data_IF_139938737835
#
_entry.id   IF_139938737835
#
_cell.length_a   1.000
_cell.length_b   1.000
_cell.length_c   1.000
_cell.angle_alpha   90.00
_cell.angle_beta   90.00
_cell.angle_gamma   90.00
#
_symmetry.space_group_name_H-M   'P 1'
#
loop_
_entity.id
_entity.type
_entity.pdbx_description
1 polymer ?
#
# COMPACT_ATOMS: atom_id res chain seq x y z
N UNK A 1 2.57 -29.82 33.15
CA UNK A 1 2.59 -31.28 32.23
C UNK A 1 0.99 -30.44 31.96
N UNK A 2 0.55 -31.01 30.50
CA UNK A 2 0.08 -31.26 29.69
C UNK A 2 -0.25 -29.37 28.74
N UNK A 3 0.24 -29.93 27.48
CA UNK A 3 0.49 -29.49 26.53
C UNK A 3 -0.86 -29.63 25.82
N UNK A 4 -1.72 -28.22 26.00
CA UNK A 4 -3.02 -28.40 24.46
C UNK A 4 -2.90 -27.61 23.67
N UNK A 5 -2.29 -28.33 22.68
CA UNK A 5 -2.50 -28.47 21.49
C UNK A 5 -4.21 -27.72 20.66
N UNK A 6 -4.02 -26.18 20.82
CA UNK A 6 -5.10 -26.15 20.23
C UNK A 6 -4.96 -25.93 18.62
N UNK A 7 -5.05 -26.89 17.78
CA UNK A 7 -5.66 -27.53 16.40
C UNK A 7 -6.99 -26.70 16.09
N UNK A 8 -6.66 -25.35 15.56
CA UNK A 8 -7.57 -24.65 14.75
C UNK A 8 -8.32 -25.20 13.58
N UNK A 9 -8.92 -26.11 13.86
CA UNK A 9 -9.15 -26.91 12.44
C UNK A 9 -10.64 -26.26 11.70
N UNK A 10 -10.61 -25.99 10.79
CA UNK A 10 -11.47 -25.30 9.84
C UNK A 10 -12.92 -25.36 10.01
N UNK A 11 -14.35 -25.76 10.79
CA UNK A 11 -15.00 -25.52 11.23
C UNK A 11 -15.90 -25.09 9.97
N UNK A 12 -15.76 -25.93 8.41
CA UNK A 12 -16.73 -25.87 7.21
C UNK A 12 -17.85 -26.47 8.39
N UNK A 13 -18.73 -26.05 7.76
CA UNK A 13 -20.12 -26.43 8.52
C UNK A 13 -21.13 -25.74 9.45
N UNK A 14 -20.38 -24.30 9.84
CA UNK A 14 -21.09 -23.64 10.86
C UNK A 14 -22.11 -22.81 9.87
N UNK A 15 -23.66 -22.99 10.32
CA UNK A 15 -24.75 -22.86 9.63
C UNK A 15 -25.30 -21.08 10.38
N UNK A 16 -24.56 -20.28 10.22
CA UNK A 16 -24.98 -18.84 11.17
C UNK A 16 -26.47 -18.76 10.91
N UNK A 17 -26.94 -18.92 11.92
CA UNK A 17 -28.70 -18.32 12.64
C UNK A 17 -28.51 -16.84 11.64
N UNK A 18 -27.48 -15.56 12.24
CA UNK A 18 -27.55 -14.55 11.65
C UNK A 18 -26.75 -13.76 10.82
N UNK A 19 -26.93 -13.04 9.86
CA UNK A 19 -26.08 -12.33 9.34
C UNK A 19 -25.68 -10.93 8.88
N UNK A 20 -25.18 -10.25 10.09
CA UNK A 20 -24.68 -8.76 10.31
C UNK A 20 -24.24 -8.00 9.27
N UNK A 21 -24.67 -6.65 8.83
CA UNK A 21 -23.43 -6.14 7.87
C UNK A 21 -23.82 -4.83 8.94
N UNK A 22 -22.70 -4.93 8.67
CA UNK A 22 -21.86 -2.96 9.20
C UNK A 22 -21.82 -1.98 8.18
N UNK A 23 -22.14 -1.06 7.73
CA UNK A 23 -21.82 -0.18 7.03
C UNK A 23 -20.69 0.83 7.93
N UNK A 24 -19.67 1.10 7.99
CA UNK A 24 -18.89 1.73 8.99
C UNK A 24 -18.69 3.44 8.91
N UNK A 25 -19.19 4.22 9.25
CA UNK A 25 -19.03 5.45 8.97
C UNK A 25 -18.09 6.03 10.54
N UNK A 26 -17.93 7.40 10.27
CA UNK A 26 -16.76 8.02 11.35
C UNK A 26 -17.75 8.59 12.84
N UNK A 27 -18.73 8.46 12.51
CA UNK A 27 -19.40 9.20 13.91
C UNK A 27 -20.55 7.85 14.52
N UNK A 28 -21.35 7.13 13.21
CA UNK A 28 -22.34 6.86 13.23
C UNK A 28 -22.28 5.02 12.20
N UNK A 29 -22.47 4.04 12.58
CA UNK A 29 -22.77 3.13 12.01
C UNK A 29 -23.88 2.80 11.29
N UNK A 30 -24.50 2.17 10.47
CA UNK A 30 -25.45 1.05 10.35
C UNK A 30 -25.50 -0.06 9.77
N UNK A 31 -26.58 -0.47 11.24
CA UNK A 31 -26.77 -2.11 11.22
C UNK A 31 -27.86 -2.28 10.65
N UNK A 32 -27.24 -3.29 9.77
CA UNK A 32 -28.49 -4.24 9.49
C UNK A 32 -28.28 -6.24 9.29
N UNK A 33 -29.23 -6.73 10.18
CA UNK A 33 -29.21 -8.22 10.25
C UNK A 33 -30.32 -8.86 9.89
N UNK A 34 -29.52 -10.25 8.93
CA UNK A 34 -30.67 -11.12 8.40
C UNK A 34 -30.31 -12.46 8.74
N UNK A 35 -31.94 -12.60 8.89
CA UNK A 35 -32.16 -14.08 9.45
C UNK A 35 -31.80 -15.10 8.16
N UNK A 36 -31.76 -16.28 7.85
CA UNK A 36 -31.28 -17.16 6.39
C UNK A 36 -31.93 -17.09 5.48
N UNK A 37 -33.29 -17.03 5.93
CA UNK A 37 -34.61 -16.83 5.31
C UNK A 37 -34.56 -15.41 4.51
N UNK A 38 -33.31 -14.18 5.29
CA UNK A 38 -33.71 -12.99 4.36
C UNK A 38 -35.05 -11.96 5.01
N UNK A 39 -35.07 -12.50 6.09
CA UNK A 39 -35.88 -11.81 6.89
C UNK A 39 -35.12 -10.77 7.46
N UNK A 40 -35.58 -9.08 8.07
CA UNK A 40 -34.81 -8.65 8.62
C UNK A 40 -35.10 -8.76 10.62
N UNK A 41 -34.00 -8.70 10.91
CA UNK A 41 -33.90 -8.93 12.59
C UNK A 41 -33.33 -7.51 13.54
N UNK A 42 -33.06 -6.77 12.35
CA UNK A 42 -32.57 -5.16 13.19
C UNK A 42 -31.72 -4.35 11.26
N UNK A 43 -32.68 -3.15 11.89
CA UNK A 43 -32.66 -1.86 11.02
C UNK A 43 -32.28 -0.52 11.43
N UNK A 44 -31.00 -0.34 11.70
CA UNK A 44 -31.04 0.83 12.73
C UNK A 44 -29.40 1.87 12.36
N UNK A 45 -29.55 3.16 12.32
CA UNK A 45 -28.10 3.39 13.28
C UNK A 45 -27.52 3.18 14.27
N UNK A 46 -26.88 2.93 14.22
CA UNK A 46 -25.87 2.59 15.49
C UNK A 46 -24.20 3.37 15.78
N UNK A 47 -24.43 3.96 16.94
CA UNK A 47 -23.30 5.00 17.40
C UNK A 47 -22.29 4.00 17.36
N UNK A 48 -21.33 4.67 17.20
CA UNK A 48 -19.42 4.08 16.72
C UNK A 48 -19.00 4.07 18.21
N UNK A 49 -20.00 3.13 19.38
CA UNK A 49 -19.34 3.23 21.33
C UNK A 49 -19.45 1.41 21.52
N UNK A 50 -18.59 1.55 22.04
CA UNK A 50 -19.06 0.12 22.53
C UNK A 50 -20.05 -0.54 23.74
N UNK A 51 -20.53 0.21 24.06
CA UNK A 51 -21.69 0.14 24.60
C UNK A 51 -23.19 -0.48 23.75
N UNK A 52 -23.66 0.48 22.61
CA UNK A 52 -24.07 0.60 21.75
C UNK A 52 -23.85 -0.72 20.83
N UNK A 53 -22.71 -1.06 20.67
CA UNK A 53 -22.32 -2.92 19.74
C UNK A 53 -22.28 -3.40 20.34
N UNK A 54 -22.32 -3.91 22.21
CA UNK A 54 -22.22 -4.92 22.98
C UNK A 54 -23.76 -5.18 22.64
N UNK A 55 -24.54 -4.34 23.06
CA UNK A 55 -26.38 -4.28 23.14
C UNK A 55 -26.92 -5.22 21.65
N UNK A 56 -26.11 -4.36 20.70
CA UNK A 56 -26.94 -4.64 19.17
C UNK A 56 -26.10 -6.78 19.28
N UNK A 57 -25.25 -7.13 19.67
CA UNK A 57 -24.17 -8.34 19.50
C UNK A 57 -25.51 -9.33 19.90
N UNK A 58 -25.42 -8.85 21.81
CA UNK A 58 -26.20 -9.62 22.59
C UNK A 58 -27.19 -9.93 22.13
N UNK A 59 -28.67 -8.76 21.34
CA UNK A 59 -29.63 -8.76 20.74
C UNK A 59 -29.73 -10.14 19.97
N UNK A 60 -28.67 -9.82 18.70
CA UNK A 60 -28.29 -10.60 17.72
C UNK A 60 -27.72 -12.04 18.39
N UNK A 61 -27.57 -12.03 18.92
CA UNK A 61 -26.65 -13.08 19.37
C UNK A 61 -27.95 -14.74 20.18
N UNK A 62 -28.76 -13.75 20.60
CA UNK A 62 -30.29 -14.74 20.96
C UNK A 62 -31.32 -15.32 19.82
N UNK A 63 -30.45 -14.50 18.22
CA UNK A 63 -31.32 -15.75 17.59
C UNK A 63 -30.39 -16.52 16.44
N UNK A 64 -29.17 -16.57 17.25
CA UNK A 64 -28.19 -18.04 16.64
C UNK A 64 -27.28 -17.29 16.66
N UNK A 65 -26.60 -18.40 16.12
CA UNK A 65 -24.74 -18.20 15.83
C UNK A 65 -24.25 -16.88 15.16
N UNK A 66 -23.80 -15.85 15.11
CA UNK A 66 -24.07 -14.11 14.17
C UNK A 66 -22.43 -14.09 13.54
N UNK A 67 -22.60 -13.87 12.15
CA UNK A 67 -21.62 -13.78 11.99
C UNK A 67 -21.97 -11.94 11.22
N UNK A 68 -20.54 -11.76 11.44
CA UNK A 68 -20.95 -10.01 11.48
C UNK A 68 -20.01 -9.61 9.90
N UNK A 69 -20.31 -8.87 9.51
CA UNK A 69 -19.58 -8.48 7.95
C UNK A 69 -19.41 -6.89 8.17
N UNK A 70 -18.48 -6.63 7.86
CA UNK A 70 -17.70 -4.86 7.91
C UNK A 70 -17.52 -4.68 6.55
N UNK A 71 -16.94 -3.53 5.71
CA UNK A 71 -16.55 -3.15 4.43
C UNK A 71 -15.64 -2.25 4.47
N UNK A 72 -14.87 -1.83 5.99
CA UNK A 72 -13.81 -1.63 6.24
C UNK A 72 -13.34 -2.31 8.19
N UNK A 73 -12.10 -2.74 7.62
CA UNK A 73 -11.39 -3.44 8.99
C UNK A 73 -11.00 -2.79 9.86
N UNK A 74 -9.93 -1.90 9.38
CA UNK A 74 -9.10 -0.98 9.62
C UNK A 74 -9.79 0.18 9.99
N UNK A 75 -9.50 1.36 11.21
CA UNK A 75 -9.19 2.60 11.24
C UNK A 75 -10.93 2.62 11.53
N UNK A 76 -12.03 3.33 10.87
CA UNK A 76 -13.38 2.99 11.14
C UNK A 76 -13.66 2.06 12.12
N UNK A 77 -14.10 1.13 11.40
CA UNK A 77 -14.55 -0.62 11.59
C UNK A 77 -13.84 -1.18 12.76
N UNK A 78 -12.51 -0.92 13.33
CA UNK A 78 -11.97 -1.20 14.22
C UNK A 78 -12.59 -1.64 15.85
N UNK A 79 -13.15 -0.46 16.33
CA UNK A 79 -13.88 -0.80 17.22
C UNK A 79 -14.95 -1.56 16.94
N UNK A 80 -16.12 -1.48 16.40
CA UNK A 80 -16.86 -2.67 15.93
C UNK A 80 -16.53 -4.10 16.31
N UNK A 81 -15.32 -4.16 15.11
CA UNK A 81 -14.38 -5.76 15.21
C UNK A 81 -14.44 -6.35 16.27
N UNK A 82 -13.26 -5.35 16.91
CA UNK A 82 -12.55 -5.64 18.36
C UNK A 82 -13.91 -6.18 19.72
N UNK A 83 -15.24 -5.70 19.74
CA UNK A 83 -16.50 -6.16 20.19
C UNK A 83 -17.10 -6.95 19.80
N UNK A 84 -17.28 -7.06 18.83
CA UNK A 84 -17.69 -8.20 17.86
C UNK A 84 -17.14 -9.57 18.18
N UNK A 85 -15.76 -9.88 18.65
CA UNK A 85 -14.77 -10.65 19.33
C UNK A 85 -14.30 -10.64 20.53
N UNK A 86 -14.95 -9.41 21.31
CA UNK A 86 -15.20 -9.84 22.57
C UNK A 86 -15.88 -10.22 23.05
N UNK A 87 -17.44 -10.71 22.45
CA UNK A 87 -18.63 -11.30 22.87
C UNK A 87 -18.87 -12.57 21.83
N UNK A 88 -17.34 -13.04 21.46
CA UNK A 88 -17.37 -14.35 20.64
C UNK A 88 -17.79 -14.85 19.24
N UNK A 89 -18.68 -13.45 18.56
CA UNK A 89 -18.83 -13.55 16.96
C UNK A 89 -17.61 -13.41 16.08
N UNK A 90 -17.84 -14.18 15.07
CA UNK A 90 -16.87 -14.56 13.51
C UNK A 90 -17.58 -13.09 13.06
N UNK A 91 -16.12 -12.57 12.69
CA UNK A 91 -16.07 -11.39 12.07
C UNK A 91 -15.65 -11.85 10.45
N UNK A 92 -16.17 -11.04 9.97
CA UNK A 92 -15.43 -11.19 7.95
C UNK A 92 -15.70 -9.85 7.43
N UNK A 93 -15.04 -9.24 6.62
CA UNK A 93 -14.87 -8.59 5.11
C UNK A 93 -15.94 -8.66 4.15
N UNK A 94 -16.20 -7.31 3.74
CA UNK A 94 -16.37 -7.50 2.54
C UNK A 94 -15.67 -6.42 1.75
N UNK A 95 -14.84 -7.02 0.91
CA UNK A 95 -13.94 -6.13 -0.27
C UNK A 95 -14.84 -4.69 -0.94
N UNK A 96 -14.28 -3.38 -0.38
CA UNK A 96 -14.87 -2.37 -1.01
C UNK A 96 -15.28 -2.37 -2.56
N UNK A 97 -14.48 -3.02 -3.41
CA UNK A 97 -15.13 -3.40 -5.16
C UNK A 97 -16.14 -4.55 -5.01
N UNK A 98 -16.50 -5.41 -4.05
CA UNK A 98 -17.10 -6.37 -4.62
C UNK A 98 -18.25 -6.21 -4.10
N UNK A 99 -18.58 -5.30 -3.24
CA UNK A 99 -19.54 -4.57 -2.39
C UNK A 99 -19.81 -3.23 -3.06
N UNK A 100 -19.22 -2.30 -4.22
CA UNK A 100 -20.10 -1.70 -5.31
C UNK A 100 -20.60 -2.65 -6.29
N UNK A 101 -19.85 -3.55 -6.70
CA UNK A 101 -20.15 -4.34 -7.75
C UNK A 101 -21.71 -5.41 -7.34
N UNK A 102 -21.87 -5.94 -5.83
CA UNK A 102 -23.30 -5.98 -5.19
C UNK A 102 -24.57 -5.09 -5.31
N UNK A 103 -23.94 -4.09 -4.72
CA UNK A 103 -24.68 -2.81 -4.84
C UNK A 103 -25.41 -2.53 -5.86
N UNK A 104 -24.41 -2.85 -7.19
CA UNK A 104 -25.37 -2.63 -8.63
C UNK A 104 -26.42 -3.28 -8.61
N UNK A 105 -26.54 -4.70 -8.18
CA UNK A 105 -27.44 -5.78 -8.16
C UNK A 105 -28.77 -5.22 -7.41
N UNK A 106 -28.81 -4.47 -6.78
CA UNK A 106 -29.97 -4.36 -6.49
C UNK A 106 -30.68 -3.12 -6.60
N UNK A 107 -31.79 -3.17 -6.93
CA UNK A 107 -32.68 -1.97 -7.14
C UNK A 107 -32.67 -0.78 -6.65
N UNK A 108 -32.69 0.59 -7.02
CA UNK A 108 -32.37 1.57 -6.93
C UNK A 108 -31.27 2.37 -6.65
N UNK A 109 -30.98 3.86 -7.40
CA UNK A 109 -29.59 4.81 -7.29
C UNK A 109 -29.16 5.13 -5.92
N UNK A 110 -30.30 5.43 -5.15
CA UNK A 110 -29.92 5.74 -3.55
C UNK A 110 -28.72 5.49 -3.15
N UNK A 111 -27.92 5.54 -2.74
CA UNK A 111 -26.72 5.69 -2.25
C UNK A 111 -27.54 6.25 -0.15
N UNK A 112 -27.51 4.95 0.44
CA UNK A 112 -27.91 5.35 1.68
C UNK A 112 -26.90 4.35 2.90
N UNK A 113 -26.54 4.76 3.45
CA UNK A 113 -25.86 3.54 4.92
C UNK A 113 -26.54 2.15 5.18
N UNK A 114 -28.01 2.96 5.34
CA UNK A 114 -28.99 1.42 5.22
C UNK A 114 -29.05 0.20 4.46
N UNK A 115 -28.87 0.91 3.19
CA UNK A 115 -28.59 0.18 1.99
C UNK A 115 -27.70 -0.32 1.80
N UNK A 116 -26.06 0.21 1.42
CA UNK A 116 -24.83 -0.27 2.06
C UNK A 116 -24.70 -1.37 2.89
N UNK A 117 -25.04 -0.94 4.21
CA UNK A 117 -25.14 -2.08 5.27
C UNK A 117 -26.12 -3.68 4.92
N UNK A 118 -27.17 -3.17 4.29
CA UNK A 118 -28.12 -4.23 3.77
C UNK A 118 -27.44 -5.36 2.66
N UNK A 119 -26.76 -4.73 1.79
CA UNK A 119 -26.13 -5.03 0.48
C UNK A 119 -24.91 -5.95 1.38
N UNK A 120 -24.32 -5.63 2.29
CA UNK A 120 -23.14 -6.45 3.52
C UNK A 120 -23.63 -7.73 3.90
N UNK A 121 -25.09 -7.56 4.42
CA UNK A 121 -25.51 -8.62 5.32
C UNK A 121 -26.38 -9.38 4.19
N UNK A 122 -26.95 -8.88 2.93
CA UNK A 122 -27.39 -9.87 1.87
C UNK A 122 -26.10 -10.74 1.15
N UNK A 123 -24.55 -9.87 0.85
CA UNK A 123 -23.70 -11.06 0.30
C UNK A 123 -22.95 -11.86 1.61
N UNK A 124 -23.16 -11.40 3.14
CA UNK A 124 -22.62 -12.44 3.76
C UNK A 124 -23.62 -13.58 3.79
N UNK A 125 -25.07 -13.63 3.75
CA UNK A 125 -26.05 -14.72 3.60
C UNK A 125 -26.16 -15.48 1.90
N UNK A 126 -25.80 -15.12 1.29
CA UNK A 126 -26.13 -15.43 -0.19
C UNK A 126 -24.92 -15.86 -0.86
N UNK A 127 -23.66 -15.49 0.00
CA UNK A 127 -22.57 -14.96 -1.60
C UNK A 127 -21.41 -15.39 -0.54
N UNK A 128 -21.48 -16.28 0.32
CA UNK A 128 -20.49 -16.57 1.53
C UNK A 128 -19.08 -16.07 1.06
N UNK A 129 -18.85 -16.87 -0.39
CA UNK A 129 -17.44 -17.10 -1.14
C UNK A 129 -16.97 -15.63 -1.79
N UNK A 130 -17.77 -14.54 -1.02
CA UNK A 130 -17.49 -13.11 -1.74
C UNK A 130 -16.49 -12.67 -0.51
N UNK A 131 -16.83 -13.43 0.82
CA UNK A 131 -16.17 -12.68 1.90
C UNK A 131 -15.05 -12.94 2.68
N UNK A 132 -14.15 -12.79 2.87
CA UNK A 132 -12.56 -12.30 3.70
C UNK A 132 -12.54 -12.65 5.09
N UNK A 133 -12.39 -13.95 5.32
CA UNK A 133 -12.64 -13.99 7.13
C UNK A 133 -11.07 -13.31 7.43
N UNK A 134 -11.61 -12.72 8.79
CA UNK A 134 -10.46 -12.13 9.34
C UNK A 134 -9.50 -13.05 9.97
N UNK A 135 -8.56 -13.45 9.85
CA UNK A 135 -6.94 -14.28 10.61
C UNK A 135 -6.70 -13.42 11.81
N UNK A 136 -6.41 -14.83 12.49
CA UNK A 136 -6.00 -14.82 14.21
C UNK A 136 -4.35 -13.97 14.80
N UNK A 137 -3.81 -13.81 13.05
CA UNK A 137 -2.81 -12.77 13.61
C UNK A 137 -3.25 -11.63 13.52
N UNK A 138 -4.10 -10.66 14.05
CA UNK A 138 -4.54 -9.28 13.73
C UNK A 138 -3.74 -8.14 14.18
N UNK A 139 -3.49 -8.47 15.59
CA UNK A 139 -2.60 -7.20 15.98
C UNK A 139 -1.41 -7.10 15.12
N UNK A 140 -0.45 -7.88 14.29
CA UNK A 140 0.72 -8.06 14.04
C UNK A 140 0.30 -6.78 12.31
N UNK A 141 -1.10 -7.86 12.12
CA UNK A 141 -1.40 -6.77 10.67
C UNK A 141 -2.01 -5.66 11.19
N UNK A 142 -3.02 -5.64 12.23
CA UNK A 142 -3.50 -4.36 12.51
C UNK A 142 -2.40 -2.71 12.41
N UNK A 143 -1.50 -3.05 13.42
CA UNK A 143 -0.09 -2.78 13.47
C UNK A 143 0.68 -2.16 12.35
N UNK A 144 0.73 -3.30 11.28
CA UNK A 144 1.52 -3.19 10.07
C UNK A 144 0.54 -2.09 9.29
N UNK A 145 -0.81 -2.15 9.16
CA UNK A 145 -1.42 -1.42 8.39
C UNK A 145 -1.97 -0.28 8.94
N UNK A 146 -2.00 -0.38 10.12
CA UNK A 146 -1.54 1.64 10.86
C UNK A 146 -0.34 2.16 10.19
N UNK A 147 0.68 1.57 10.33
CA UNK A 147 2.25 2.07 10.37
C UNK A 147 2.40 2.40 8.64
N UNK A 148 1.96 1.38 7.84
CA UNK A 148 1.93 1.82 6.23
C UNK A 148 1.59 2.67 5.87
N UNK A 149 -0.21 2.60 6.76
CA UNK A 149 -0.73 3.88 5.99
C UNK A 149 -0.26 5.66 6.73
N UNK A 150 0.44 5.13 7.15
CA UNK A 150 0.76 6.47 7.80
C UNK A 150 1.94 6.53 6.68
N UNK A 151 2.98 5.71 6.86
CA UNK A 151 4.21 5.95 6.06
C UNK A 151 3.66 6.29 4.27
N UNK A 152 2.80 5.58 3.98
CA UNK A 152 2.30 6.17 2.52
C UNK A 152 1.61 7.99 2.70
N UNK A 153 0.88 8.39 3.79
CA UNK A 153 1.12 9.74 3.82
C UNK A 153 2.11 10.56 4.34
N UNK A 154 3.43 10.02 4.72
CA UNK A 154 4.14 11.06 4.78
C UNK A 154 4.78 10.88 3.24
N UNK A 155 4.92 9.70 2.80
CA UNK A 155 5.19 9.96 1.64
C UNK A 155 4.83 10.51 0.74
N UNK A 156 3.54 11.02 0.41
CA UNK A 156 2.85 12.35 -0.18
C UNK A 156 3.15 13.42 0.12
N UNK A 157 3.87 13.78 1.57
CA UNK A 157 3.84 14.51 2.18
C UNK A 157 5.25 15.34 1.80
N UNK A 158 6.32 14.49 1.68
CA UNK A 158 7.62 14.39 1.30
C UNK A 158 7.45 14.74 -0.39
N UNK A 159 6.81 14.41 -0.85
CA UNK A 159 6.64 14.71 -2.19
C UNK A 159 5.92 16.27 -2.64
N UNK A 160 4.70 16.54 -1.88
CA UNK A 160 4.32 17.74 -1.37
C UNK A 160 5.00 18.45 -1.72
N UNK A 161 5.70 18.75 -0.60
CA UNK A 161 6.52 19.26 0.32
C UNK A 161 8.39 19.80 -0.52
N UNK A 162 8.58 18.68 -1.40
CA UNK A 162 9.92 18.83 -2.38
C UNK A 162 9.36 19.97 -3.30
N UNK A 163 7.84 19.33 -3.97
CA UNK A 163 7.62 20.33 -5.46
C UNK A 163 7.28 21.72 -4.89
N UNK A 164 7.02 22.22 -3.48
CA UNK A 164 6.94 23.56 -2.91
C UNK A 164 8.20 23.86 -2.98
N UNK A 165 8.91 23.54 -2.58
CA UNK A 165 10.30 23.98 -2.32
C UNK A 165 11.41 23.81 -3.70
N UNK A 166 11.22 23.27 -4.92
CA UNK A 166 11.47 23.26 -6.02
C UNK A 166 10.72 24.57 -6.55
N UNK A 167 9.42 24.77 -6.69
CA UNK A 167 8.78 26.12 -6.57
C UNK A 167 9.05 27.38 -6.46
N UNK A 168 9.92 27.50 -4.91
CA UNK A 168 9.89 28.49 -3.97
C UNK A 168 11.47 28.78 -4.57
N UNK A 169 12.48 27.63 -4.74
CA UNK A 169 13.71 27.85 -5.45
C UNK A 169 13.69 28.34 -6.59
N UNK A 170 13.00 28.15 -7.38
CA UNK A 170 12.81 27.89 -9.22
C UNK A 170 12.46 29.73 -8.93
N UNK A 171 11.64 30.21 -8.26
CA UNK A 171 11.43 31.75 -8.39
C UNK A 171 12.16 32.88 -7.41
N UNK A 172 12.83 32.24 -7.05
CA UNK A 172 13.97 33.47 -6.09
C UNK A 172 15.12 33.45 -7.20
N UNK A 173 15.47 31.96 -7.39
CA UNK A 173 16.95 31.72 -7.97
C UNK A 173 16.72 30.42 -9.36
N UNK A 174 16.61 30.24 -10.44
CA UNK A 174 16.22 29.48 -11.23
C UNK A 174 17.57 28.53 -11.81
N UNK A 175 18.93 29.10 -11.77
CA UNK A 175 19.98 28.30 -11.91
C UNK A 175 20.08 27.36 -10.62
N UNK A 176 20.06 28.47 -9.37
CA UNK A 176 20.52 27.23 -8.39
C UNK A 176 19.28 26.26 -8.18
N UNK A 177 18.22 26.33 -8.51
CA UNK A 177 17.05 25.50 -8.61
C UNK A 177 17.51 24.16 -9.57
N UNK A 178 18.07 24.23 -10.85
CA UNK A 178 18.42 23.54 -11.79
C UNK A 178 19.59 22.55 -11.40
N UNK A 179 20.16 23.16 -10.03
CA UNK A 179 21.62 22.32 -9.69
C UNK A 179 20.78 21.96 -8.17
N UNK A 180 20.42 22.19 -7.11
CA UNK A 180 20.01 21.53 -6.00
C UNK A 180 18.86 20.94 -6.01
N UNK A 181 17.88 21.08 -7.20
CA UNK A 181 16.23 20.65 -7.22
C UNK A 181 17.17 18.97 -7.09
N UNK A 182 17.40 18.23 -7.91
CA UNK A 182 18.18 16.78 -8.00
C UNK A 182 18.87 16.59 -6.98
N UNK A 183 19.48 17.47 -6.19
CA UNK A 183 19.62 16.94 -4.60
C UNK A 183 18.86 17.41 -3.59
N UNK A 184 17.40 17.43 -3.61
CA UNK A 184 16.74 17.83 -2.21
C UNK A 184 16.58 16.27 -1.85
N UNK A 185 16.74 15.67 -2.21
CA UNK A 185 16.75 14.02 -1.58
C UNK A 185 17.50 13.63 -0.86
N UNK A 186 18.70 15.16 -0.32
CA UNK A 186 19.64 14.81 0.55
C UNK A 186 19.79 15.26 1.64
N UNK A 187 19.92 15.26 2.66
CA UNK A 187 19.78 15.65 4.27
C UNK A 187 20.32 17.14 4.23
N UNK A 188 21.88 17.14 3.92
CA UNK A 188 22.93 18.28 4.10
C UNK A 188 22.50 19.34 2.63
N UNK A 189 21.97 19.02 1.83
CA UNK A 189 21.38 20.48 0.81
C UNK A 189 20.30 20.59 1.25
N UNK A 190 19.26 19.99 2.38
CA UNK A 190 17.79 20.64 3.01
C UNK A 190 18.42 21.33 4.50
N UNK A 191 19.54 20.98 4.90
CA UNK A 191 19.98 21.46 5.69
C UNK A 191 21.16 22.95 5.48
N UNK A 192 21.64 22.38 4.67
CA UNK A 192 22.17 23.56 4.24
C UNK A 192 20.89 25.07 3.78
N UNK A 193 20.12 24.70 2.80
CA UNK A 193 18.96 25.50 2.28
C UNK A 193 18.04 26.16 3.84
N UNK A 194 18.04 25.23 4.97
CA UNK A 194 17.71 25.45 6.09
C UNK A 194 18.14 26.89 7.09
N UNK A 195 19.60 26.28 6.98
CA UNK A 195 20.65 27.32 7.24
C UNK A 195 20.77 28.53 6.56
N UNK A 196 20.92 28.43 5.28
CA UNK A 196 21.12 29.68 4.15
C UNK A 196 20.23 29.66 3.36
N UNK A 197 18.89 30.01 3.35
CA UNK A 197 17.64 29.81 2.44
C UNK A 197 17.80 31.05 1.41
N UNK A 198 18.73 32.00 1.40
CA UNK A 198 18.89 32.83 0.18
C UNK A 198 19.97 33.02 -0.88
N UNK A 199 20.23 33.36 -1.87
CA UNK A 199 21.56 33.30 -2.62
C UNK A 199 22.45 34.41 -1.94
N UNK A 200 22.06 35.39 -1.49
CA UNK A 200 23.19 36.61 -0.77
C UNK A 200 23.53 35.53 0.67
N UNK A 201 22.86 34.78 1.18
CA UNK A 201 23.21 34.33 2.77
C UNK A 201 24.58 33.17 1.61
N UNK A 202 23.39 32.23 0.86
CA UNK A 202 24.84 30.94 0.16
C UNK A 202 26.38 31.50 0.00
N UNK A 203 26.21 32.74 -1.14
CA UNK A 203 27.06 33.96 -1.09
C UNK A 203 28.42 34.02 -0.30
N UNK A 204 27.75 34.76 0.74
CA UNK A 204 28.37 35.07 2.11
C UNK A 204 28.75 33.83 2.86
N UNK A 205 28.51 32.28 2.84
CA UNK A 205 29.27 31.56 3.31
C UNK A 205 30.35 31.25 2.61
N UNK A 206 30.57 31.44 1.36
CA UNK A 206 31.99 31.04 0.34
C UNK A 206 31.54 29.81 0.11
N UNK A 207 32.86 29.44 -0.28
CA UNK A 207 32.93 27.88 -0.62
C UNK A 207 33.38 26.75 0.01
N UNK A 208 34.26 27.74 1.25
CA UNK A 208 34.77 27.39 2.41
C UNK A 208 33.46 26.47 3.24
N UNK A 209 32.49 27.57 3.89
CA UNK A 209 30.99 27.58 4.24
C UNK A 209 30.21 26.58 3.72
N UNK A 210 30.09 26.28 2.89
CA UNK A 210 28.81 25.40 2.33
C UNK A 210 29.88 23.87 2.34
N UNK A 211 31.08 24.07 2.13
CA UNK A 211 31.72 22.61 2.19
C UNK A 211 31.43 22.17 3.69
N UNK A 212 31.72 23.06 4.56
CA UNK A 212 31.52 22.93 6.08
C UNK A 212 30.14 21.94 6.69
N UNK A 213 29.05 22.91 5.77
CA UNK A 213 27.94 22.91 5.91
C UNK A 213 27.49 21.07 5.28
N UNK A 214 28.12 20.89 4.40
CA UNK A 214 27.47 19.74 3.51
C UNK A 214 28.55 18.34 4.15
N UNK A 215 29.83 19.07 4.25
CA UNK A 215 30.35 17.51 5.03
C UNK A 215 30.07 16.47 5.81
N UNK A 216 28.96 16.95 6.89
CA UNK A 216 28.70 16.15 7.99
C UNK A 216 27.80 15.19 7.33
N UNK A 217 27.06 15.29 6.66
CA UNK A 217 26.11 14.42 5.74
C UNK A 217 26.67 13.64 4.53
N UNK A 218 27.60 14.35 3.78
CA UNK A 218 28.53 13.84 2.44
C UNK A 218 29.45 14.71 1.89
N UNK A 219 30.67 13.68 2.28
CA UNK A 219 31.82 14.28 2.24
C UNK A 219 32.05 14.50 0.45
N UNK A 220 31.89 13.47 -0.36
CA UNK A 220 31.36 13.61 -1.79
C UNK A 220 30.83 14.52 -2.37
N UNK A 221 29.43 15.60 -1.69
CA UNK A 221 28.74 16.09 -2.39
C UNK A 221 29.94 17.62 -1.41
N UNK A 222 29.92 17.81 -0.44
CA UNK A 222 30.99 18.66 0.06
C UNK A 222 32.43 19.07 -1.01
N UNK A 223 32.49 18.53 -1.71
CA UNK A 223 33.62 18.87 -2.55
C UNK A 223 33.35 18.80 -4.07
N UNK A 224 31.72 18.48 -4.12
CA UNK A 224 31.53 18.76 -6.04
C UNK A 224 30.56 19.76 -5.65
N UNK A 225 29.59 20.35 -5.05
CA UNK A 225 28.51 21.03 -4.80
C UNK A 225 29.12 22.88 -4.29
N UNK A 226 30.04 22.70 -3.72
CA UNK A 226 30.24 24.33 -3.21
C UNK A 226 30.65 25.27 -4.81
N UNK A 227 31.57 24.32 -5.09
CA UNK A 227 31.68 25.38 -6.83
C UNK A 227 30.78 25.54 -7.72
N UNK A 228 29.68 24.68 -7.60
CA UNK A 228 28.84 24.60 -8.62
C UNK A 228 28.05 25.28 -8.28
N UNK A 229 27.29 25.83 -7.01
CA UNK A 229 26.57 26.57 -6.03
C UNK A 229 26.73 27.66 -6.31
N UNK A 230 28.26 28.33 -6.18
CA UNK A 230 28.70 29.75 -6.52
C UNK A 230 28.21 29.92 -8.04
N UNK A 231 29.21 28.99 -8.70
CA UNK A 231 28.63 29.27 -10.20
C UNK A 231 27.30 29.60 -10.53
N UNK A 232 26.80 28.96 -10.01
CA UNK A 232 25.00 29.06 -10.38
C UNK A 232 24.45 30.09 -9.94
N UNK A 233 24.85 30.63 -8.69
CA UNK A 233 24.79 32.30 -8.31
C UNK A 233 25.61 33.16 -9.47
N UNK A 234 26.39 32.77 -10.14
CA UNK A 234 26.84 33.86 -11.00
C UNK A 234 26.16 34.17 -12.04
N UNK A 235 24.82 33.21 -12.32
CA UNK A 235 24.17 33.35 -13.59
C UNK A 235 23.24 34.57 -13.24
N UNK A 236 22.59 34.48 -12.29
CA UNK A 236 22.08 35.79 -11.55
C UNK A 236 22.46 36.94 -10.95
N UNK A 237 22.80 37.83 -11.34
CA UNK A 237 23.10 39.03 -10.91
C UNK A 237 21.91 39.86 -9.72
N UNK A 238 20.94 39.88 -10.87
CA UNK A 238 18.94 40.33 -9.84
C UNK A 238 18.75 39.79 -8.97
N UNK A 239 18.54 40.35 -8.05
CA UNK A 239 17.81 40.04 -6.92
C UNK A 239 16.47 40.25 -6.95
N UNK A 240 15.46 39.28 -6.97
CA UNK A 240 14.03 39.50 -7.16
C UNK A 240 13.37 40.12 -6.14
N UNK A 241 12.46 41.06 -5.93
CA UNK A 241 11.22 41.26 -4.74
C UNK A 241 10.72 39.96 -3.93
N UNK A 242 11.10 40.17 -2.81
CA UNK A 242 10.20 39.41 -1.91
C UNK A 242 11.44 38.37 -1.59
N UNK A 243 12.36 38.15 -1.93
CA UNK A 243 13.63 37.12 -2.08
C UNK A 243 13.89 36.75 -0.14
N UNK A 244 13.97 37.77 0.44
CA UNK A 244 14.09 37.35 2.24
C UNK A 244 12.94 36.99 2.99
N UNK A 245 11.56 36.92 2.04
CA UNK A 245 10.59 36.38 2.30
C UNK A 245 10.41 34.73 1.77
N UNK A 246 10.36 34.63 0.59
CA UNK A 246 10.61 33.10 -0.05
C UNK A 246 11.84 32.80 0.78
N UNK A 247 13.05 33.53 1.21
CA UNK A 247 14.34 32.67 2.22
C UNK A 247 13.65 31.92 3.38
N UNK A 248 12.69 32.47 4.11
CA UNK A 248 11.92 32.10 5.17
C UNK A 248 10.67 31.20 5.01
N UNK A 249 10.22 30.97 3.56
CA UNK A 249 9.33 29.66 2.94
C UNK A 249 10.76 28.37 2.59
N UNK A 250 11.70 29.00 2.07
CA UNK A 250 12.48 28.27 1.65
C UNK A 250 12.52 27.32 2.79
N UNK A 251 13.55 28.22 4.10
CA UNK A 251 13.83 27.52 5.51
C UNK A 251 12.95 26.87 5.82
N UNK A 252 11.69 26.97 6.33
CA UNK A 252 10.47 26.58 6.31
C UNK A 252 10.31 25.24 6.05
N UNK A 253 10.62 24.80 4.51
CA UNK A 253 9.79 23.76 3.58
C UNK A 253 11.24 22.85 3.96
N UNK A 254 12.35 22.96 3.87
CA UNK A 254 13.52 22.30 3.99
C UNK A 254 13.46 21.58 5.41
N UNK A 255 12.93 22.03 6.23
CA UNK A 255 13.08 21.72 7.68
C UNK A 255 11.51 20.57 7.94
N UNK A 256 10.27 21.06 7.25
CA UNK A 256 9.72 20.38 7.49
C UNK A 256 9.63 18.83 6.70
N UNK A 257 10.28 19.29 5.60
CA UNK A 257 11.18 17.77 4.66
C UNK A 257 11.62 17.27 5.29
N UNK A 258 13.16 17.47 6.07
CA UNK A 258 13.60 16.84 6.78
C UNK A 258 13.03 16.30 8.05
N UNK A 259 12.23 16.92 8.56
CA UNK A 259 11.55 16.07 9.26
C UNK A 259 10.27 14.80 9.08
N UNK A 260 10.09 15.21 8.15
CA UNK A 260 8.90 14.07 7.15
C UNK A 260 9.51 13.04 6.98
N UNK A 261 11.10 13.45 6.41
CA UNK A 261 11.96 12.18 6.10
C UNK A 261 12.37 11.70 7.78
N UNK A 262 12.76 12.14 8.05
CA UNK A 262 13.70 11.31 9.48
C UNK A 262 12.57 10.42 10.08
N UNK A 263 10.70 11.12 10.60
CA UNK A 263 9.89 9.81 10.41
C UNK A 263 9.63 9.09 9.77
N UNK A 264 9.34 9.05 8.35
CA UNK A 264 9.58 8.23 7.67
C UNK A 264 10.25 7.03 7.79
N UNK A 265 11.98 7.33 8.34
CA UNK A 265 12.80 6.15 8.50
C UNK A 265 12.95 5.67 9.74
N UNK A 266 12.20 6.21 10.80
CA UNK A 266 11.45 5.59 12.03
C UNK A 266 10.21 4.52 11.27
N UNK A 267 9.29 4.88 10.77
CA UNK A 267 8.63 3.95 10.70
C UNK A 267 8.72 3.03 9.91
N UNK A 268 9.88 3.14 8.72
CA UNK A 268 10.52 1.93 8.26
C UNK A 268 10.91 1.18 8.99
N UNK A 269 11.89 1.20 10.14
CA UNK A 269 12.21 0.65 11.20
C UNK A 269 11.27 -0.03 11.80
N UNK A 270 10.23 0.54 12.48
CA UNK A 270 9.05 -0.02 13.12
C UNK A 270 8.28 -0.81 12.36
N UNK A 271 8.00 -0.89 11.29
CA UNK A 271 7.92 -1.81 10.35
C UNK A 271 8.71 -2.79 9.61
N UNK A 272 9.34 -2.99 9.83
CA UNK A 272 10.61 -3.78 10.20
C UNK A 272 10.62 -4.79 11.42
N UNK A 273 10.55 -4.27 12.45
CA UNK A 273 10.63 -5.20 13.41
C UNK A 273 8.64 -5.60 13.78
N UNK A 274 8.06 -4.97 13.38
CA UNK A 274 6.71 -5.50 13.20
C UNK A 274 6.45 -6.75 12.57
N UNK A 275 7.19 -6.60 11.12
CA UNK A 275 7.21 -7.34 9.82
C UNK A 275 7.87 -8.80 10.28
N UNK A 276 9.54 -8.23 11.09
CA UNK A 276 10.14 -9.66 11.33
C UNK A 276 9.33 -10.70 12.28
N UNK A 277 8.59 -10.05 13.30
CA UNK A 277 7.76 -11.29 14.16
C UNK A 277 6.64 -12.05 13.46
N UNK A 278 6.45 -12.06 12.09
CA UNK A 278 5.64 -12.30 11.68
C UNK A 278 6.01 -13.59 11.13
N UNK A 279 5.36 -14.68 11.02
CA UNK A 279 5.86 -15.98 10.26
C UNK A 279 6.05 -16.12 8.81
N UNK A 280 5.35 -15.18 8.03
CA UNK A 280 5.58 -15.21 6.62
C UNK A 280 7.39 -13.94 6.16
N UNK A 281 7.34 -13.37 7.31
CA UNK A 281 8.39 -12.12 7.19
C UNK A 281 9.51 -12.59 6.16
N UNK A 282 10.30 -13.98 6.65
CA UNK A 282 11.63 -14.56 5.80
C UNK A 282 11.02 -15.02 4.31
N UNK A 283 9.81 -15.47 4.58
CA UNK A 283 9.49 -16.35 2.70
C UNK A 283 9.01 -14.94 2.31
N UNK A 284 8.05 -13.99 2.46
CA UNK A 284 8.31 -12.87 1.41
C UNK A 284 9.74 -11.76 1.19
N UNK A 285 10.50 -11.45 2.45
CA UNK A 285 11.93 -10.62 2.10
C UNK A 285 12.99 -11.69 1.33
N UNK A 286 12.85 -13.25 1.25
CA UNK A 286 13.79 -13.81 0.32
C UNK A 286 13.29 -13.78 -0.95
N UNK A 287 12.67 -13.46 -1.60
CA UNK A 287 12.70 -13.04 -2.84
C UNK A 287 12.89 -11.82 -3.39
N UNK A 288 13.85 -11.41 -4.36
CA UNK A 288 14.74 -10.51 -4.87
C UNK A 288 13.43 -9.34 -5.35
N UNK A 289 14.16 -8.09 -4.79
CA UNK A 289 13.24 -7.08 -4.63
C UNK A 289 11.93 -6.74 -4.22
N UNK A 290 11.56 -7.37 -3.11
CA UNK A 290 11.10 -7.70 -1.91
C UNK A 290 11.33 -7.00 -1.00
N UNK A 291 11.28 -5.61 -0.28
CA UNK A 291 11.74 -5.23 0.76
C UNK A 291 10.83 -5.00 1.77
N UNK A 292 10.99 -4.74 3.14
CA UNK A 292 9.86 -4.46 4.22
C UNK A 292 8.51 -3.83 3.82
N UNK A 293 8.49 -2.81 3.49
CA UNK A 293 7.35 -2.01 2.51
C UNK A 293 6.51 -2.48 1.53
N UNK A 294 7.07 -3.69 0.93
CA UNK A 294 6.24 -4.31 -0.34
C UNK A 294 6.08 -5.61 0.64
N UNK A 295 6.97 -6.49 1.18
CA UNK A 295 6.54 -7.20 1.98
C UNK A 295 5.42 -6.91 3.01
N UNK A 296 5.41 -5.95 3.52
CA UNK A 296 4.07 -5.18 4.60
C UNK A 296 2.96 -5.22 3.53
N UNK A 297 3.14 -4.47 2.90
CA UNK A 297 2.07 -4.17 1.74
C UNK A 297 1.15 -5.74 1.17
N UNK A 298 1.81 -6.59 0.57
CA UNK A 298 1.61 -7.94 0.17
C UNK A 298 1.01 -8.58 1.58
N UNK A 299 1.43 -8.54 2.88
CA UNK A 299 0.91 -9.36 4.04
C UNK A 299 -0.52 -8.54 4.56
N UNK A 300 -0.52 -7.35 4.01
CA UNK A 300 -1.87 -6.87 4.34
C UNK A 300 -2.66 -7.28 3.41
N UNK A 301 -2.72 -7.03 2.22
CA UNK A 301 -3.48 -7.31 1.08
C UNK A 301 -3.86 -9.03 1.14
N UNK A 302 -2.94 -9.34 1.16
CA UNK A 302 -2.92 -11.29 0.48
C UNK A 302 -2.60 -12.33 2.00
N UNK A 303 -2.07 -11.68 3.19
CA UNK A 303 -2.08 -12.54 4.34
C UNK A 303 -1.98 -13.74 3.99
N UNK A 304 -2.02 -14.71 4.27
CA UNK A 304 -1.29 -16.51 4.23
C UNK A 304 -2.30 -16.87 3.09
N UNK A 305 -2.79 -16.16 1.96
CA UNK A 305 -2.88 -16.44 0.38
C UNK A 305 -4.02 -17.43 0.27
N UNK A 306 -4.90 -18.29 1.42
CA UNK A 306 -6.05 -18.62 1.86
C UNK A 306 -7.28 -17.89 0.49
N UNK A 307 -7.32 -16.94 0.80
CA UNK A 307 -8.04 -16.43 0.36
C UNK A 307 -8.48 -16.11 -1.29
N UNK A 308 -7.29 -16.86 -1.95
CA UNK A 308 -6.97 -16.69 -3.37
C UNK A 308 -6.86 -18.20 -4.18
N UNK A 309 -7.71 -18.67 -4.86
CA UNK A 309 -7.61 -19.59 -5.02
C UNK A 309 -6.59 -20.26 -5.93
N UNK A 310 -6.18 -19.54 -6.73
CA UNK A 310 -5.08 -19.23 -7.72
C UNK A 310 -4.14 -18.08 -7.56
N UNK A 311 -2.77 -18.12 -7.97
CA UNK A 311 -2.04 -17.01 -8.57
C UNK A 311 -2.92 -15.86 -9.50
N UNK A 312 -3.67 -16.73 -10.72
CA UNK A 312 -4.41 -15.85 -11.52
C UNK A 312 -5.14 -14.94 -10.65
N UNK A 313 -6.03 -15.44 -9.97
CA UNK A 313 -6.68 -14.94 -8.66
C UNK A 313 -6.42 -13.63 -8.01
N UNK A 314 -5.07 -14.28 -7.48
CA UNK A 314 -4.12 -12.85 -6.73
C UNK A 314 -4.02 -11.93 -7.67
N UNK A 315 -3.32 -12.39 -8.69
CA UNK A 315 -2.99 -11.23 -10.15
C UNK A 315 -4.13 -10.30 -11.05
N UNK A 316 -5.34 -10.76 -10.32
CA UNK A 316 -6.57 -10.34 -11.07
C UNK A 316 -7.07 -9.17 -10.08
N UNK A 317 -6.96 -9.84 -8.27
CA UNK A 317 -7.02 -8.66 -7.55
C UNK A 317 -6.12 -7.22 -7.41
N UNK A 318 -4.71 -7.91 -7.83
CA UNK A 318 -3.88 -6.83 -7.75
C UNK A 318 -4.06 -6.21 -8.99
N UNK A 319 -4.70 -6.45 -10.11
CA UNK A 319 -4.95 -5.47 -11.41
C UNK A 319 -3.99 -6.17 -12.32
N UNK A 320 -3.24 -6.86 -11.62
CA UNK A 320 -2.25 -7.62 -12.88
C UNK A 320 -2.68 -8.08 -13.62
N UNK A 321 -3.46 -8.57 -14.00
CA UNK A 321 -3.91 -9.84 -14.78
C UNK A 321 -4.96 -8.82 -16.01
N UNK A 322 -4.25 -9.05 -17.42
CA UNK A 322 -4.93 -8.58 -18.68
C UNK A 322 -6.13 -8.39 -18.59
N UNK A 323 -6.97 -7.47 -19.29
CA UNK A 323 -8.68 -7.41 -19.24
C UNK A 323 -8.23 -8.17 -20.85
N UNK A 324 -9.20 -9.36 -21.11
CA UNK A 324 -9.46 -9.52 -22.11
C UNK A 324 -10.82 -9.00 -22.58
N UNK A 325 -10.81 -8.31 -24.08
CA UNK A 325 -11.91 -8.40 -24.56
C UNK A 325 -12.05 -8.91 -25.70
N UNK A 326 -13.55 -9.96 -25.78
CA UNK A 326 -13.69 -10.78 -26.72
C UNK A 326 -15.23 -10.45 -26.78
N UNK A 327 -15.75 -10.48 -28.65
CA UNK A 327 -16.56 -10.25 -28.61
C UNK A 327 -17.20 -10.84 -30.04
N UNK A 328 -17.62 -12.05 -29.80
CA UNK A 328 -17.48 -12.56 -31.72
C UNK A 328 -15.98 -12.96 -32.48
N UNK A 329 -16.13 -12.38 -33.89
CA UNK A 329 -15.08 -12.36 -34.62
C UNK A 329 -14.34 -11.10 -34.40
N UNK A 330 -15.22 -10.10 -33.84
CA UNK A 330 -14.60 -8.73 -34.46
C UNK A 330 -14.07 -7.69 -33.70
N UNK A 331 -13.88 -8.19 -32.12
CA UNK A 331 -13.17 -7.80 -30.87
C UNK A 331 -11.87 -8.87 -30.45
N UNK A 332 -10.97 -8.87 -30.63
CA UNK A 332 -9.39 -9.59 -30.20
C UNK A 332 -8.55 -8.34 -30.05
N UNK A 333 -8.45 -7.84 -28.12
CA UNK A 333 -7.35 -7.27 -27.39
C UNK A 333 -7.50 -7.51 -26.18
N UNK A 334 -6.40 -7.67 -25.96
CA UNK A 334 -6.14 -7.34 -24.34
C UNK A 334 -5.57 -6.04 -23.70
N UNK A 335 -6.11 -5.75 -22.96
CA UNK A 335 -5.28 -4.28 -22.61
C UNK A 335 -5.19 -4.71 -21.13
N UNK A 336 -4.19 -3.10 -20.01
CA UNK A 336 -4.10 -3.68 -18.90
C UNK A 336 -5.00 -3.36 -18.45
N UNK A 337 -5.65 -4.06 -17.12
CA UNK A 337 -6.69 -3.34 -16.16
C UNK A 337 -6.47 -2.44 -15.23
N UNK A 338 -7.16 -1.24 -15.41
CA UNK A 338 -7.25 -0.26 -14.63
C UNK A 338 -7.87 -0.16 -13.40
N UNK A 339 -8.36 -1.24 -13.26
CA UNK A 339 -8.71 -2.23 -11.56
C UNK A 339 -8.18 -2.58 -10.54
N UNK A 340 -9.10 -3.05 -9.64
CA UNK A 340 -7.91 -3.68 -8.74
C UNK A 340 -7.62 -2.86 -7.47
N UNK A 341 -6.70 -3.79 -6.41
CA UNK A 341 -5.90 -3.55 -5.02
C UNK A 341 -4.71 -2.21 -6.18
N UNK A 342 -4.63 -1.03 -5.64
CA UNK A 342 -3.88 0.17 -5.89
C UNK A 342 -2.69 0.12 -5.78
N UNK A 343 -2.99 -0.18 -3.77
CA UNK A 343 -1.49 -0.28 -3.08
C UNK A 343 -1.12 -1.73 -3.51
N UNK A 344 -1.44 -2.94 -3.56
CA UNK A 344 -0.66 -3.78 -4.14
C UNK A 344 -0.40 -4.38 -5.20
N UNK A 345 -0.85 -3.21 -6.39
CA UNK A 345 -0.04 -3.67 -7.88
C UNK A 345 0.92 -2.00 -7.90
N UNK A 346 0.84 -1.54 -7.10
CA UNK A 346 2.18 -0.33 -6.94
C UNK A 346 3.41 -1.46 -6.22
N UNK A 347 3.14 -1.75 -4.92
CA UNK A 347 4.21 -2.67 -4.38
C UNK A 347 4.70 -4.00 -5.21
N UNK A 348 3.61 -4.34 -6.18
CA UNK A 348 4.19 -5.75 -6.65
C UNK A 348 5.16 -5.30 -7.79
N UNK A 349 4.88 -3.92 -8.95
CA UNK A 349 5.39 -3.49 -9.75
C UNK A 349 6.86 -2.30 -9.23
N UNK A 350 6.65 -1.96 -8.25
CA UNK A 350 8.15 -1.89 -7.42
C UNK A 350 8.75 -2.71 -7.28
N UNK A 351 8.16 -3.92 -6.64
CA UNK A 351 9.45 -5.21 -6.31
C UNK A 351 9.66 -5.36 -7.93
N UNK A 352 8.93 -5.60 -9.00
CA UNK A 352 9.32 -6.10 -10.42
C UNK A 352 10.45 -4.87 -10.56
N UNK A 353 10.37 -3.79 -10.82
CA UNK A 353 11.37 -3.15 -10.87
C UNK A 353 12.95 -3.01 -9.92
N UNK A 354 12.84 -3.38 -8.69
CA UNK A 354 13.59 -3.16 -7.99
C UNK A 354 14.54 -4.87 -8.47
N UNK A 355 13.94 -5.40 -8.96
CA UNK A 355 14.42 -7.26 -8.99
C UNK A 355 14.98 -6.71 -10.63
N UNK A 356 15.38 -5.93 -11.16
CA UNK A 356 16.23 -5.64 -13.01
C UNK A 356 17.52 -5.79 -11.52
N UNK A 357 17.90 -6.43 -10.95
CA UNK A 357 19.32 -6.45 -10.39
C UNK A 357 19.67 -7.77 -10.52
N UNK A 358 18.48 -8.78 -10.22
CA UNK A 358 18.31 -10.16 -10.66
C UNK A 358 18.49 -10.80 -11.55
N UNK A 359 19.54 -11.92 -12.03
CA UNK A 359 19.96 -11.79 -13.48
C UNK A 359 18.80 -12.82 -13.90
N UNK A 360 18.09 -13.33 -13.39
CA UNK A 360 16.15 -14.31 -13.77
C UNK A 360 15.65 -13.39 -13.72
N UNK A 361 15.13 -12.15 -13.20
CA UNK A 361 14.24 -11.35 -13.56
C UNK A 361 14.97 -9.96 -14.28
N UNK A 362 16.06 -9.54 -14.78
CA UNK A 362 16.42 -9.35 -15.97
C UNK A 362 16.22 -10.04 -17.06
N UNK A 363 16.68 -11.18 -17.45
CA UNK A 363 16.46 -11.78 -18.49
C UNK A 363 14.97 -11.70 -18.68
N UNK A 364 14.17 -12.37 -18.29
CA UNK A 364 12.88 -12.13 -18.68
C UNK A 364 11.97 -11.06 -19.22
N UNK A 365 12.80 -9.54 -18.11
CA UNK A 365 12.43 -8.45 -18.88
C UNK A 365 12.67 -8.08 -19.88
N UNK A 366 14.03 -8.29 -20.31
CA UNK A 366 14.95 -8.24 -21.62
C UNK A 366 14.23 -8.79 -22.90
N UNK A 367 13.62 -9.69 -22.43
CA UNK A 367 13.04 -11.29 -23.70
C UNK A 367 11.64 -10.32 -23.77
N UNK A 368 11.03 -9.35 -22.61
CA UNK A 368 9.84 -8.70 -23.01
C UNK A 368 10.03 -7.33 -23.63
N UNK A 369 11.20 -6.79 -23.02
CA UNK A 369 11.69 -5.49 -24.29
C UNK A 369 11.66 -5.73 -25.74
N UNK A 370 12.78 -7.14 -25.79
CA UNK A 370 12.89 -7.04 -26.97
C UNK A 370 11.69 -7.77 -28.36
N UNK A 371 10.54 -8.04 -27.42
CA UNK A 371 9.39 -8.56 -27.84
C UNK A 371 8.45 -6.66 -28.22
N UNK A 372 8.95 -6.05 -28.21
CA UNK A 372 8.41 -4.55 -28.66
C UNK A 372 7.69 -3.96 -27.30
N UNK A 373 8.23 -4.55 -25.87
CA UNK A 373 6.89 -4.03 -24.84
C UNK A 373 7.41 -2.42 -24.44
N UNK A 374 6.69 -1.73 -24.34
CA UNK A 374 7.37 -0.40 -23.35
C UNK A 374 7.80 -0.96 -22.12
N UNK A 375 9.15 -0.15 -21.44
CA UNK A 375 9.51 -0.50 -20.18
C UNK A 375 8.54 -0.47 -19.18
N UNK A 376 7.12 0.08 -19.06
CA UNK A 376 6.40 0.06 -18.00
C UNK A 376 5.59 -1.07 -18.60
N UNK A 377 5.32 -1.51 -19.64
CA UNK A 377 4.82 -2.91 -20.06
C UNK A 377 5.98 -4.47 -19.69
N UNK A 378 6.69 -4.25 -20.20
CA UNK A 378 7.81 -5.03 -19.31
C UNK A 378 7.65 -5.37 -18.18
N UNK A 379 7.69 -4.19 -17.05
CA UNK A 379 7.51 -4.41 -15.96
C UNK A 379 6.17 -4.86 -15.64
N UNK A 380 5.24 -4.53 -15.75
CA UNK A 380 3.94 -5.10 -15.66
C UNK A 380 3.79 -6.78 -16.09
N UNK A 381 4.63 -7.13 -17.16
CA UNK A 381 4.59 -8.76 -17.12
C UNK A 381 5.40 -9.65 -16.34
N UNK A 382 6.61 -8.45 -15.92
CA UNK A 382 7.68 -9.12 -14.84
C UNK A 382 7.00 -9.36 -13.14
N UNK A 383 5.90 -8.18 -13.08
CA UNK A 383 5.23 -8.19 -11.64
C UNK A 383 4.33 -9.31 -11.80
N UNK A 384 3.26 -9.59 -12.65
CA UNK A 384 2.38 -10.77 -12.82
C UNK A 384 3.11 -11.80 -13.11
N UNK A 385 3.88 -12.26 -13.61
CA UNK A 385 5.10 -13.58 -13.31
C UNK A 385 5.32 -13.52 -11.85
N UNK A 386 5.93 -12.66 -11.73
CA UNK A 386 6.51 -12.94 -9.71
C UNK A 386 5.51 -13.02 -8.91
N UNK A 387 3.99 -12.61 -9.30
CA UNK A 387 2.77 -12.92 -8.61
C UNK A 387 2.48 -14.31 -8.46
N UNK A 388 2.90 -15.03 -9.54
CA UNK A 388 2.33 -16.29 -9.31
C UNK A 388 3.62 -17.22 -8.34
N UNK A 389 4.79 -17.16 -8.71
CA UNK A 389 6.26 -17.09 -7.81
C UNK A 389 5.74 -16.71 -5.88
N UNK A 390 5.31 -15.58 -5.97
CA UNK A 390 4.97 -15.14 -4.42
C UNK A 390 3.38 -16.16 -4.15
N UNK A 391 2.66 -16.05 -4.68
CA UNK A 391 1.38 -17.41 -4.64
C UNK A 391 2.14 -18.04 -3.79
N UNK A 392 2.75 -18.84 -4.56
CA UNK A 392 3.52 -20.07 -4.17
C UNK A 392 4.28 -20.20 -2.78
N UNK A 393 4.84 -19.21 -3.01
CA UNK A 393 5.92 -19.02 -1.84
C UNK A 393 4.99 -18.73 -0.23
N UNK A 394 3.73 -17.67 -0.52
CA UNK A 394 3.16 -17.48 0.70
C UNK A 394 2.22 -19.08 1.19
N UNK A 395 1.92 -20.05 -0.11
CA UNK A 395 0.61 -21.14 -0.01
C UNK A 395 1.74 -22.26 0.71
N UNK A 396 2.94 -22.58 0.75
CA UNK A 396 3.92 -23.00 1.05
C UNK A 396 4.69 -23.13 2.26
N UNK A 397 4.90 -21.63 2.61
CA UNK A 397 5.37 -21.12 3.31
C UNK A 397 7.14 -21.25 3.23
N UNK A 398 7.22 -21.91 2.03
CA UNK A 398 8.76 -21.74 1.63
C UNK A 398 9.52 -20.51 0.50
N UNK A 399 10.59 -20.33 1.34
CA UNK A 399 11.61 -19.19 0.78
C UNK A 399 11.66 -19.21 -0.28
N UNK A 400 12.27 -18.15 -1.36
CA UNK A 400 12.24 -18.05 -2.80
C UNK A 400 13.53 -19.11 -3.01
N UNK A 401 13.10 -19.78 -4.18
CA UNK A 401 14.01 -20.54 -4.58
C UNK A 401 14.34 -20.22 -6.54
N UNK A 402 15.41 -19.62 -6.95
CA UNK A 402 15.61 -19.38 -8.38
C UNK A 402 15.49 -20.65 -9.25
N UNK A 403 14.72 -20.62 -10.36
CA UNK A 403 14.35 -21.42 -11.15
C UNK A 403 15.78 -22.20 -11.54
N UNK A 404 16.15 -23.85 -11.62
CA UNK A 404 17.06 -23.66 -12.15
C UNK A 404 17.72 -23.58 -13.50
N UNK A 405 19.01 -23.41 -13.60
CA UNK A 405 19.08 -22.79 -15.16
C UNK A 405 18.85 -23.35 -16.33
N UNK A 406 17.37 -23.08 -17.30
CA UNK A 406 17.29 -23.81 -18.42
C UNK A 406 18.68 -24.14 -19.29
N UNK A 407 18.88 -25.38 -19.37
CA UNK A 407 20.19 -25.53 -20.49
C UNK A 407 19.98 -24.46 -21.50
N UNK A 408 20.85 -24.33 -22.42
CA UNK A 408 21.32 -23.27 -22.89
C UNK A 408 20.09 -23.80 -24.30
N UNK A 409 19.28 -23.73 -25.25
CA UNK A 409 18.91 -24.64 -25.94
C UNK A 409 20.24 -24.49 -27.34
N UNK A 410 20.48 -25.59 -27.62
CA UNK A 410 21.83 -25.32 -28.56
C UNK A 410 21.08 -25.13 -29.89
N UNK A 411 22.03 -24.17 -30.37
CA UNK A 411 21.72 -23.30 -32.03
C UNK A 411 21.90 -24.65 -33.05
N UNK A 412 22.05 -25.89 -32.55
CA UNK A 412 22.49 -26.45 -33.61
C UNK A 412 21.44 -27.72 -34.13
N UNK A 413 20.33 -27.38 -33.29
CA UNK A 413 18.83 -28.45 -33.93
C UNK A 413 18.26 -27.67 -34.25
N UNK A 414 18.15 -26.43 -35.24
CA UNK A 414 17.17 -25.51 -35.84
C UNK A 414 18.17 -25.75 -37.65
N UNK A 415 18.36 -26.90 -37.82
CA UNK A 415 18.98 -26.87 -39.79
C UNK A 415 17.95 -27.71 -40.34
#
# INVERSE_FOLDING_TARGET
MSTTTNTGAAREGSSFGVFCGLDVGKGDHHAVALDPAGGRLADRPLPNDERALRSLFGELQAHGEVLAVVDQVASIGALAVAVARSVGIVVAYLPGLTMRRLADLHPGEAKTDARDAFVIADAARALPHTLRRIASDEQTVAELTILAGYDDDLAAEVTRLANRLHDALAHVHPALERLLGKHLNRSGVLELLAASPTPIQLRSLGQSGIQSALAPRSRKLAVRLPEQILSALDEQTVVIPGTETFGRVIAGLARQLLSARDERDSIAEQLTARLEAHPLAEVLTSMPGVGVRTATTVLIHVGDGTAFRSAAHLAAYAGLAPVTRRSGSSIRGESASRRGNKQLKRALFLSAFTSLRDPVSRTYYDRKRAQGKTHTAALLCLARRRTDVLHAMIRTGKTYQPPAPQPAEDPSVAA
#
